data_IF_507883457502
#
_entry.id   IF_507883457502
#
_cell.length_a   1.000
_cell.length_b   1.000
_cell.length_c   1.000
_cell.angle_alpha   90.00
_cell.angle_beta   90.00
_cell.angle_gamma   90.00
#
_symmetry.space_group_name_H-M   'P 1'
#
loop_
_entity.id
_entity.type
_entity.pdbx_description
1 polymer ?
#
# COMPACT_ATOMS: atom_id res chain seq x y z
N UNK A 1 7.36 -5.76 0.24
CA UNK A 1 6.25 -5.32 1.82
C UNK A 1 5.52 -6.37 2.08
N UNK A 2 5.25 -7.03 0.59
CA UNK A 2 3.81 -8.29 1.43
C UNK A 2 4.72 -9.80 1.65
N UNK A 3 6.07 -9.45 1.66
CA UNK A 3 7.03 -10.59 2.17
C UNK A 3 7.74 -10.34 2.90
N UNK A 4 8.59 -9.23 3.20
CA UNK A 4 9.29 -8.40 4.28
C UNK A 4 9.48 -7.14 4.25
N UNK A 5 10.07 -6.51 5.01
CA UNK A 5 10.39 -5.37 4.77
C UNK A 5 11.75 -4.93 4.19
N UNK A 6 11.86 -4.03 3.00
CA UNK A 6 12.75 -4.12 2.38
C UNK A 6 14.00 -4.06 2.44
N UNK A 7 15.27 -4.67 2.00
CA UNK A 7 16.38 -5.02 2.34
C UNK A 7 16.90 -3.77 1.68
N UNK A 8 18.54 -3.39 1.76
CA UNK A 8 18.99 -2.71 0.92
C UNK A 8 19.25 -3.06 -0.50
N UNK A 9 19.45 -4.20 -0.44
CA UNK A 9 19.55 -5.12 -1.97
C UNK A 9 17.93 -4.40 -2.65
N UNK A 10 16.99 -4.90 -2.10
CA UNK A 10 15.69 -4.61 -2.92
C UNK A 10 15.45 -3.19 -3.24
N UNK A 11 16.07 -2.23 -2.12
CA UNK A 11 16.14 -0.43 -2.21
C UNK A 11 16.81 -0.31 -3.60
N UNK A 12 17.76 -0.84 -3.60
CA UNK A 12 19.00 -0.66 -4.44
C UNK A 12 18.46 -1.11 -6.18
N UNK A 13 18.03 -1.90 -5.95
CA UNK A 13 17.39 -2.85 -7.90
C UNK A 13 16.04 -1.38 -7.46
N UNK A 14 15.32 -1.51 -6.67
CA UNK A 14 13.80 -0.51 -7.07
C UNK A 14 14.40 1.02 -7.53
N UNK A 15 15.50 1.90 -6.58
CA UNK A 15 15.96 2.81 -7.31
C UNK A 15 16.91 2.78 -8.73
N UNK A 16 17.88 1.64 -9.08
CA UNK A 16 18.57 1.43 -9.92
C UNK A 16 17.06 1.31 -11.15
N UNK A 17 16.22 0.59 -11.20
CA UNK A 17 15.22 0.31 -12.71
C UNK A 17 15.05 1.85 -13.35
N UNK A 18 14.76 2.30 -12.31
CA UNK A 18 14.43 3.82 -13.48
C UNK A 18 16.00 4.32 -13.87
N UNK A 19 17.08 4.40 -12.97
CA UNK A 19 18.20 4.90 -14.00
C UNK A 19 18.49 4.38 -14.93
N UNK A 20 18.63 3.10 -15.25
CA UNK A 20 19.17 2.09 -16.06
C UNK A 20 18.35 2.27 -17.07
N UNK A 21 16.57 1.91 -17.38
CA UNK A 21 15.60 3.10 -18.07
C UNK A 21 15.81 4.02 -18.84
N UNK A 22 16.04 4.97 -17.85
CA UNK A 22 16.47 6.51 -18.56
C UNK A 22 18.10 6.07 -19.31
N UNK A 23 19.21 5.65 -18.66
CA UNK A 23 20.41 5.73 -19.61
C UNK A 23 20.72 4.66 -20.30
N UNK A 24 19.70 3.59 -20.55
CA UNK A 24 20.02 2.35 -21.53
C UNK A 24 19.07 2.66 -22.33
N UNK A 25 18.12 2.88 -22.34
CA UNK A 25 16.73 2.74 -23.01
C UNK A 25 16.96 4.68 -23.51
N UNK A 26 17.83 5.56 -23.16
CA UNK A 26 17.85 6.84 -24.24
C UNK A 26 16.37 7.25 -23.42
N UNK A 27 15.26 6.70 -23.47
CA UNK A 27 13.78 7.64 -23.61
C UNK A 27 13.86 8.75 -23.33
N UNK A 28 14.42 9.45 -22.72
CA UNK A 28 14.47 10.88 -22.30
C UNK A 28 14.99 11.85 -22.79
N UNK A 29 15.88 11.60 -24.19
CA UNK A 29 16.44 11.97 -25.20
C UNK A 29 15.57 12.52 -26.21
N UNK A 30 13.95 12.56 -26.11
CA UNK A 30 13.25 13.04 -26.65
C UNK A 30 12.29 13.46 -25.63
N UNK A 31 11.58 14.45 -26.36
CA UNK A 31 10.35 15.09 -25.80
C UNK A 31 8.92 14.60 -26.21
N UNK A 32 8.01 13.86 -25.21
CA UNK A 32 6.88 12.91 -25.73
C UNK A 32 7.30 11.86 -26.59
N UNK A 33 8.53 10.61 -26.19
CA UNK A 33 8.61 9.33 -26.79
C UNK A 33 7.31 8.96 -27.67
N UNK A 34 6.56 8.58 -26.92
CA UNK A 34 4.84 8.18 -27.12
C UNK A 34 4.13 9.36 -28.46
N UNK A 35 4.41 10.05 -28.24
CA UNK A 35 3.58 11.06 -29.04
C UNK A 35 3.29 11.02 -30.62
N UNK A 36 2.25 10.85 -30.95
CA UNK A 36 1.85 10.84 -32.37
C UNK A 36 1.62 9.28 -32.55
N UNK A 37 2.12 8.47 -31.91
CA UNK A 37 1.92 7.49 -31.84
C UNK A 37 -0.20 6.77 -32.03
N UNK A 38 -0.67 6.51 -32.89
CA UNK A 38 -1.71 6.12 -33.27
C UNK A 38 -2.20 5.34 -32.05
N UNK A 39 -1.70 4.70 -31.38
CA UNK A 39 -2.16 3.38 -30.67
C UNK A 39 -2.03 4.51 -29.40
N UNK A 40 -0.94 4.91 -28.80
CA UNK A 40 -0.76 5.55 -27.68
C UNK A 40 -1.83 6.68 -27.40
N UNK A 41 -1.83 7.31 -28.63
CA UNK A 41 -3.23 8.64 -28.77
C UNK A 41 -4.49 8.21 -28.18
N UNK A 42 -4.88 7.10 -28.90
CA UNK A 42 -6.26 6.66 -28.91
C UNK A 42 -6.39 5.91 -28.08
N UNK A 43 -5.89 5.22 -26.78
CA UNK A 43 -5.63 4.66 -25.54
C UNK A 43 -5.35 6.06 -24.65
N UNK A 44 -4.94 7.05 -24.85
CA UNK A 44 -4.95 8.13 -23.80
C UNK A 44 -6.20 8.56 -23.81
N UNK A 45 -7.18 8.60 -25.09
CA UNK A 45 -8.33 9.30 -25.48
C UNK A 45 -9.28 8.35 -24.58
N UNK A 46 -8.86 7.01 -24.41
CA UNK A 46 -10.07 6.36 -24.31
C UNK A 46 -9.89 6.05 -22.57
N UNK A 47 -8.80 6.00 -21.93
CA UNK A 47 -8.73 5.72 -20.79
C UNK A 47 -8.89 7.35 -19.98
N UNK A 48 -8.73 8.69 -20.81
CA UNK A 48 -9.21 10.35 -20.04
C UNK A 48 -11.01 9.76 -20.14
N UNK A 49 -11.74 9.02 -21.28
CA UNK A 49 -13.20 9.31 -20.92
C UNK A 49 -13.24 8.43 -20.11
N UNK A 50 -12.88 6.85 -19.89
CA UNK A 50 -13.41 6.07 -18.97
C UNK A 50 -13.10 6.62 -17.48
N UNK A 51 -11.98 7.50 -17.11
CA UNK A 51 -11.66 8.22 -16.13
C UNK A 51 -13.07 9.35 -15.47
N UNK A 52 -13.30 10.00 -16.63
CA UNK A 52 -14.04 10.74 -16.77
C UNK A 52 -15.49 10.15 -16.13
N UNK A 53 -15.91 9.22 -16.37
CA UNK A 53 -16.99 8.60 -16.62
C UNK A 53 -17.15 8.05 -15.08
N UNK A 54 -15.97 7.41 -14.58
CA UNK A 54 -15.93 7.14 -12.97
C UNK A 54 -16.02 8.30 -12.19
N UNK A 55 -15.28 9.60 -13.04
CA UNK A 55 -15.65 10.51 -11.69
C UNK A 55 -16.89 10.93 -11.74
N UNK A 56 -17.63 10.77 -12.78
CA UNK A 56 -19.16 11.87 -12.31
C UNK A 56 -19.99 10.64 -11.74
N UNK A 57 -19.79 8.83 -11.65
CA UNK A 57 -20.35 8.15 -10.85
C UNK A 57 -20.02 8.46 -9.58
N UNK A 58 -19.19 8.70 -9.40
CA UNK A 58 -18.41 9.41 -7.67
C UNK A 58 -19.32 10.67 -7.64
N UNK A 59 -19.21 11.43 -8.66
CA UNK A 59 -19.91 12.74 -7.89
C UNK A 59 -22.05 12.34 -7.54
N UNK A 60 -22.22 11.52 -8.73
CA UNK A 60 -23.33 11.22 -8.70
C UNK A 60 -23.72 10.58 -7.24
N UNK A 61 -22.78 10.11 -6.24
CA UNK A 61 -23.10 8.93 -5.28
C UNK A 61 -22.74 10.17 -4.24
N UNK A 62 -22.68 11.59 -4.70
CA UNK A 62 -22.45 12.32 -3.23
C UNK A 62 -20.82 12.31 -3.01
N UNK A 63 -19.75 12.49 -3.96
CA UNK A 63 -18.69 12.35 -3.71
C UNK A 63 -17.96 11.15 -3.25
N UNK A 64 -16.67 11.05 -3.20
CA UNK A 64 -15.46 10.26 -2.82
C UNK A 64 -15.78 9.92 -1.07
N UNK A 65 -16.19 10.25 -0.38
CA UNK A 65 -16.86 9.90 1.13
C UNK A 65 -17.87 9.10 0.93
N UNK A 66 -18.68 9.26 0.82
CA UNK A 66 -19.96 8.54 0.43
C UNK A 66 -19.97 7.15 -0.55
N UNK A 67 -19.54 7.48 -1.69
CA UNK A 67 -18.32 6.21 -2.30
C UNK A 67 -18.27 5.13 -1.29
N UNK A 68 -16.83 5.60 -1.21
CA UNK A 68 -16.34 4.57 0.01
C UNK A 68 -17.33 4.23 1.31
N UNK A 69 -17.91 4.89 1.69
CA UNK A 69 -19.37 4.59 2.70
C UNK A 69 -20.43 3.60 1.93
N UNK A 70 -20.99 4.08 0.68
CA UNK A 70 -21.41 2.87 0.48
C UNK A 70 -20.74 1.27 -0.10
N UNK A 71 -19.23 1.59 -0.18
CA UNK A 71 -18.46 0.58 -0.67
C UNK A 71 -18.43 0.24 -2.24
N UNK A 72 -18.58 1.43 -3.17
CA UNK A 72 -18.70 1.45 -4.54
C UNK A 72 -17.61 0.94 -4.72
N UNK A 73 -15.94 1.40 -4.27
CA UNK A 73 -14.90 1.71 -4.70
C UNK A 73 -14.56 0.33 -4.80
N UNK A 74 -14.67 -0.48 -3.78
CA UNK A 74 -14.64 -1.70 -2.92
C UNK A 74 -15.16 -2.83 -4.15
N UNK A 75 -16.15 -2.58 -4.06
CA UNK A 75 -17.01 -3.86 -5.37
C UNK A 75 -16.53 -3.41 -6.41
N UNK A 76 -16.00 -2.57 -7.30
CA UNK A 76 -15.22 -2.12 -8.54
C UNK A 76 -13.60 -2.96 -8.81
N UNK A 77 -13.08 -2.97 -7.99
CA UNK A 77 -11.90 -3.64 -7.93
C UNK A 77 -12.01 -4.48 -7.39
N UNK A 78 -12.82 -5.31 -6.69
CA UNK A 78 -13.06 -6.47 -6.33
C UNK A 78 -13.35 -7.32 -7.58
N UNK A 79 -14.26 -6.93 -8.48
CA UNK A 79 -14.60 -7.47 -10.11
C UNK A 79 -13.68 -7.42 -10.72
N UNK A 80 -13.05 -6.20 -10.81
CA UNK A 80 -11.32 -6.38 -11.54
C UNK A 80 -10.42 -7.32 -11.36
N UNK A 81 -10.45 -7.55 -9.91
CA UNK A 81 -9.73 -8.48 -9.31
C UNK A 81 -9.45 -10.30 -9.26
N UNK A 82 -11.14 -10.26 -9.52
CA UNK A 82 -11.78 -12.05 -9.86
C UNK A 82 -11.75 -12.14 -11.19
N UNK A 83 -12.31 -10.98 -11.82
CA UNK A 83 -11.61 -11.19 -13.24
C UNK A 83 -9.71 -11.60 -13.71
N UNK A 84 -8.88 -10.66 -13.11
CA UNK A 84 -8.10 -10.90 -13.35
C UNK A 84 -7.08 -11.74 -12.75
N UNK A 85 -8.38 -12.21 -11.83
CA UNK A 85 -7.18 -14.07 -10.73
C UNK A 85 -8.16 -15.31 -11.75
N UNK A 86 -8.96 -15.09 -12.41
CA UNK A 86 -9.48 -16.23 -13.35
C UNK A 86 -8.82 -16.14 -14.91
N UNK A 87 -8.21 -15.02 -15.16
CA UNK A 87 -7.87 -14.87 -16.14
C UNK A 87 -5.81 -15.96 -16.12
N UNK A 88 -5.09 -15.02 -15.05
CA UNK A 88 -4.11 -15.89 -14.55
C UNK A 88 -4.17 -17.41 -14.04
N UNK A 89 -5.24 -17.66 -13.87
CA UNK A 89 -5.68 -19.12 -13.77
C UNK A 89 -5.51 -19.95 -14.39
N UNK A 90 -6.11 -19.33 -15.69
CA UNK A 90 -6.21 -19.89 -17.15
C UNK A 90 -5.17 -19.55 -18.03
N UNK A 91 -3.87 -18.98 -17.40
CA UNK A 91 -2.96 -18.79 -18.20
C UNK A 91 -3.42 -17.56 -19.64
N UNK A 92 -4.03 -16.66 -19.23
CA UNK A 92 -4.85 -16.32 -20.34
C UNK A 92 -3.80 -14.33 -20.33
N UNK A 93 -3.61 -14.42 -18.56
CA UNK A 93 -2.42 -13.48 -18.20
C UNK A 93 -0.98 -14.29 -17.66
N UNK A 94 -0.35 -14.06 -18.65
CA UNK A 94 0.96 -14.95 -18.35
C UNK A 94 1.96 -14.01 -17.26
N UNK A 95 2.02 -14.96 -16.09
CA UNK A 95 3.47 -13.93 -15.68
C UNK A 95 4.64 -15.24 -15.43
N UNK A 96 5.37 -14.43 -16.43
CA UNK A 96 6.76 -15.03 -16.41
C UNK A 96 7.26 -15.25 -14.79
N UNK A 97 7.62 -16.73 -14.69
CA UNK A 97 8.42 -17.85 -13.44
C UNK A 97 7.41 -17.71 -12.07
N UNK A 98 5.92 -17.45 -12.45
CA UNK A 98 4.69 -17.67 -11.68
C UNK A 98 4.08 -18.81 -12.31
N UNK A 99 3.20 -18.41 -13.03
CA UNK A 99 2.31 -19.11 -13.96
C UNK A 99 2.70 -19.78 -15.31
N UNK A 100 3.52 -19.29 -15.74
CA UNK A 100 4.44 -19.66 -16.79
C UNK A 100 5.76 -19.84 -16.43
N UNK A 101 6.44 -20.79 -17.17
CA UNK A 101 8.27 -20.43 -16.97
C UNK A 101 8.79 -20.33 -15.80
N UNK A 102 8.30 -21.40 -14.60
CA UNK A 102 8.88 -21.07 -13.54
C UNK A 102 10.41 -21.40 -13.55
N UNK A 103 11.61 -20.56 -12.35
CA UNK A 103 12.36 -21.18 -11.66
C UNK A 103 11.96 -22.13 -11.33
N UNK A 104 11.87 -23.77 -11.30
CA UNK A 104 12.14 -25.00 -10.64
C UNK A 104 13.50 -25.28 -9.41
N UNK A 105 13.99 -23.91 -9.45
CA UNK A 105 15.52 -24.16 -8.46
C UNK A 105 15.76 -22.70 -7.84
N UNK A 106 14.74 -21.94 -7.82
CA UNK A 106 14.41 -21.01 -7.21
C UNK A 106 14.69 -21.03 -5.75
N UNK A 107 15.25 -20.36 -4.55
CA UNK A 107 15.23 -20.53 -3.86
C UNK A 107 13.89 -19.49 -3.38
N UNK A 108 13.09 -19.73 -2.52
CA UNK A 108 11.66 -19.35 -1.78
C UNK A 108 12.65 -18.10 -0.94
N UNK A 109 11.89 -16.94 -1.28
CA UNK A 109 12.48 -15.83 -0.31
C UNK A 109 11.30 -16.42 1.39
N UNK A 110 12.48 -16.47 2.11
CA UNK A 110 11.86 -16.72 3.70
C UNK A 110 11.16 -15.23 4.33
N UNK A 111 10.33 -15.32 4.34
CA UNK A 111 9.69 -14.32 5.32
C UNK A 111 10.29 -13.57 6.46
N UNK A 112 10.80 -12.20 6.70
CA UNK A 112 11.56 -11.64 8.00
C UNK A 112 10.62 -11.07 8.40
N UNK A 113 9.62 -11.60 9.55
CA UNK A 113 8.25 -10.60 10.11
C UNK A 113 9.58 -9.80 11.06
N UNK A 114 8.88 -8.57 11.20
CA UNK A 114 9.37 -7.93 12.19
C UNK A 114 8.82 -8.11 13.57
N UNK A 115 10.19 -7.84 14.55
CA UNK A 115 9.37 -8.37 15.52
C UNK A 115 8.39 -7.01 16.11
N UNK A 116 7.43 -7.16 15.97
CA UNK A 116 6.18 -5.78 16.35
C UNK A 116 6.68 -5.92 18.05
N UNK A 117 6.40 -6.75 18.87
CA UNK A 117 6.76 -6.88 20.11
C UNK A 117 7.92 -5.84 20.74
N UNK A 118 8.91 -6.22 20.09
CA UNK A 118 10.27 -5.40 20.40
C UNK A 118 10.09 -4.22 20.22
N UNK A 119 9.96 -3.78 19.11
CA UNK A 119 9.61 -2.24 18.36
C UNK A 119 8.34 -1.77 19.01
N UNK A 120 7.36 -2.06 19.69
CA UNK A 120 6.06 -1.61 20.36
C UNK A 120 7.18 -1.03 21.67
N UNK A 121 7.51 -2.48 22.54
CA UNK A 121 8.31 -2.37 23.78
C UNK A 121 8.87 -1.12 23.51
N UNK A 122 10.13 -0.93 23.03
CA UNK A 122 11.16 0.01 22.63
C UNK A 122 10.60 1.50 22.53
N UNK A 123 9.55 1.38 22.08
CA UNK A 123 8.55 2.87 21.35
C UNK A 123 8.35 3.01 22.76
N UNK A 124 7.60 2.03 23.86
CA UNK A 124 6.61 2.25 24.84
C UNK A 124 8.00 2.89 25.55
N UNK A 125 8.73 2.79 25.68
CA UNK A 125 9.83 2.97 27.20
C UNK A 125 10.75 4.36 26.38
N UNK A 126 10.70 4.64 25.14
CA UNK A 126 10.90 5.88 24.51
C UNK A 126 10.28 6.61 25.10
N UNK A 127 8.72 6.85 24.76
CA UNK A 127 7.47 7.74 25.08
C UNK A 127 7.34 7.54 26.40
N UNK A 128 7.61 6.79 27.30
CA UNK A 128 7.48 7.28 29.07
C UNK A 128 8.93 8.27 29.05
N UNK A 129 9.71 7.89 28.73
CA UNK A 129 11.11 8.62 28.94
C UNK A 129 10.99 10.25 27.97
N UNK A 130 10.28 10.40 27.19
CA UNK A 130 9.92 11.55 26.65
C UNK A 130 8.83 12.72 27.36
N UNK A 131 7.86 11.90 27.89
CA UNK A 131 6.60 11.93 28.64
C UNK A 131 7.09 12.67 29.94
N UNK A 132 8.21 12.53 29.97
CA UNK A 132 8.97 12.48 32.16
C UNK A 132 9.39 13.79 31.71
N UNK A 133 10.46 13.88 30.33
CA UNK A 133 10.45 15.36 30.63
C UNK A 133 10.03 16.83 29.76
N UNK A 134 8.54 16.12 29.57
CA UNK A 134 7.62 17.39 29.57
C UNK A 134 6.92 18.37 30.71
N UNK A 135 7.10 19.26 30.41
CA UNK A 135 6.74 20.75 31.00
C UNK A 135 5.28 20.02 30.92
N UNK A 136 4.58 20.31 31.94
CA UNK A 136 3.27 19.23 32.81
C UNK A 136 2.00 20.66 32.50
N UNK A 137 2.48 21.86 32.61
CA UNK A 137 1.75 22.96 32.74
C UNK A 137 1.67 23.67 31.44
N UNK A 138 2.68 23.49 30.88
CA UNK A 138 2.76 24.52 29.46
C UNK A 138 2.09 23.38 28.16
N UNK A 139 2.71 22.14 28.50
CA UNK A 139 1.55 21.15 27.64
C UNK A 139 0.28 20.92 27.58
N UNK A 140 -0.32 21.21 28.76
CA UNK A 140 -1.69 21.03 29.22
C UNK A 140 -2.69 22.41 28.98
N UNK A 141 -2.05 23.73 28.68
CA UNK A 141 -2.36 24.40 28.41
C UNK A 141 -2.57 24.62 27.18
N UNK A 142 -1.31 24.21 26.21
CA UNK A 142 -1.18 24.60 24.75
C UNK A 142 -2.26 23.03 24.04
N UNK A 143 -2.48 22.37 24.59
CA UNK A 143 -3.64 21.02 24.59
C UNK A 143 -5.55 21.43 24.48
N UNK A 144 -5.56 22.27 25.58
CA UNK A 144 -6.78 22.74 25.98
C UNK A 144 -6.92 23.88 25.14
N UNK A 145 -5.97 24.32 24.49
CA UNK A 145 -6.65 25.53 23.48
C UNK A 145 -6.62 25.03 22.39
N UNK A 146 -5.71 23.96 22.00
CA UNK A 146 -5.91 23.59 20.66
C UNK A 146 -7.50 22.18 20.66
N UNK A 147 -7.42 21.89 21.84
CA UNK A 147 -8.88 21.30 21.96
C UNK A 147 -10.35 22.27 21.81
N UNK A 148 -10.21 23.42 22.18
CA UNK A 148 -11.48 24.79 21.89
C UNK A 148 -11.13 25.09 20.05
N UNK A 149 -10.77 24.55 19.64
CA UNK A 149 -10.92 24.68 18.01
C UNK A 149 -10.19 26.14 17.13
N UNK A 150 -10.64 26.28 16.15
CA UNK A 150 -10.14 27.27 15.36
C UNK A 150 -8.77 27.59 15.28
N UNK A 151 -7.54 27.95 14.99
CA UNK A 151 -6.40 27.51 14.41
C UNK A 151 -5.53 26.87 15.09
N UNK A 152 -5.78 25.76 14.71
CA UNK A 152 -4.98 24.84 15.33
C UNK A 152 -3.01 24.51 15.05
N UNK A 153 -3.09 25.19 14.09
CA UNK A 153 -1.32 24.66 13.81
C UNK A 153 -0.47 25.68 15.26
N UNK A 154 -0.84 26.81 15.77
CA UNK A 154 -0.02 27.52 16.56
C UNK A 154 -0.04 26.71 17.80
N UNK A 155 -1.44 26.18 18.60
CA UNK A 155 -1.41 25.59 19.62
C UNK A 155 -0.52 24.00 19.86
N UNK A 156 -0.64 23.80 17.77
CA UNK A 156 0.04 22.53 17.91
C UNK A 156 1.44 22.53 18.06
N UNK A 157 1.85 23.57 17.90
CA UNK A 157 3.41 23.90 17.55
C UNK A 157 3.78 24.11 19.38
N UNK A 158 3.11 24.82 20.14
CA UNK A 158 3.60 24.79 21.50
C UNK A 158 3.24 23.66 22.47
N UNK A 159 2.22 22.97 22.06
CA UNK A 159 2.28 21.52 22.51
C UNK A 159 3.10 20.39 22.19
N UNK A 160 4.22 20.47 21.15
CA UNK A 160 5.08 20.08 20.71
C UNK A 160 6.00 20.49 21.56
N UNK A 161 6.23 22.01 21.45
CA UNK A 161 7.53 22.60 22.02
C UNK A 161 7.81 22.00 23.47
N UNK A 162 6.06 22.15 24.77
CA UNK A 162 6.52 21.68 25.97
C UNK A 162 6.09 19.84 26.16
N UNK A 163 6.51 19.58 25.02
CA UNK A 163 6.92 17.74 25.12
C UNK A 163 5.35 17.19 24.88
N UNK A 164 4.75 17.62 24.16
CA UNK A 164 3.31 16.88 23.66
C UNK A 164 3.91 15.71 22.96
N UNK A 165 3.13 14.23 23.08
CA UNK A 165 3.21 13.47 22.03
C UNK A 165 2.33 13.45 20.80
N UNK A 166 2.79 13.07 19.56
CA UNK A 166 1.98 13.48 18.56
C UNK A 166 0.34 12.61 18.46
N UNK A 167 0.31 12.07 19.32
CA UNK A 167 -1.10 11.26 20.05
C UNK A 167 -1.74 11.99 21.31
N UNK A 168 -1.10 12.81 21.76
CA UNK A 168 -1.85 13.68 22.72
C UNK A 168 -1.85 15.21 22.04
N UNK A 169 -1.44 15.44 20.69
CA UNK A 169 -2.09 16.52 20.09
C UNK A 169 -3.21 16.48 18.91
N UNK A 170 -3.12 14.58 18.70
CA UNK A 170 -4.04 14.22 17.62
C UNK A 170 -5.17 14.32 18.54
N UNK A 171 -5.14 13.52 19.74
CA UNK A 171 -6.69 13.42 20.45
C UNK A 171 -7.73 14.74 20.68
N UNK A 172 -6.31 15.99 21.25
CA UNK A 172 -6.70 17.21 21.36
C UNK A 172 -7.49 17.85 20.34
N UNK A 173 -6.90 17.95 19.20
CA UNK A 173 -7.48 18.10 17.81
C UNK A 173 -8.52 17.62 17.76
N UNK A 174 -8.99 16.15 17.84
CA UNK A 174 -10.05 15.70 17.51
C UNK A 174 -11.10 15.50 18.50
N UNK A 175 -10.91 16.38 19.70
CA UNK A 175 -11.87 16.58 20.60
C UNK A 175 -13.11 16.65 20.15
N UNK A 176 -13.32 17.03 19.46
CA UNK A 176 -15.04 17.63 19.08
C UNK A 176 -15.50 17.09 17.70
N UNK A 177 -14.16 16.01 17.53
CA UNK A 177 -14.63 15.34 16.00
C UNK A 177 -15.59 14.47 15.75
N UNK A 178 -16.67 14.08 15.35
CA UNK A 178 -17.34 13.51 15.30
C UNK A 178 -16.67 11.99 14.32
N UNK A 179 -17.18 10.45 14.97
CA UNK A 179 -16.69 9.78 14.69
C UNK A 179 -17.06 9.50 12.66
N UNK A 180 -15.81 9.17 12.36
CA UNK A 180 -16.19 8.91 11.16
C UNK A 180 -16.98 7.54 10.80
N UNK A 181 -17.61 7.41 9.64
CA UNK A 181 -18.00 6.02 8.78
C UNK A 181 -16.81 5.25 8.77
N UNK A 182 -17.12 4.21 9.04
CA UNK A 182 -16.31 2.59 9.56
C UNK A 182 -16.51 2.65 7.59
N UNK A 183 -15.56 2.02 6.99
CA UNK A 183 -15.46 2.01 5.52
C UNK A 183 -14.95 0.24 4.91
N UNK A 184 -15.27 -0.69 4.97
CA UNK A 184 -14.86 -1.65 4.59
C UNK A 184 -13.46 -1.78 3.67
N UNK A 185 -12.21 -2.69 4.36
CA UNK A 185 -10.85 -2.61 3.76
C UNK A 185 -10.98 -2.97 2.37
N UNK A 186 -9.66 -2.48 1.32
CA UNK A 186 -9.45 -3.68 0.23
C UNK A 186 -8.42 -4.43 0.66
N UNK A 187 -8.35 -5.95 0.40
CA UNK A 187 -7.19 -6.74 1.22
C UNK A 187 -6.22 -7.15 -0.33
N UNK A 188 -5.13 -6.32 -0.06
CA UNK A 188 -3.80 -7.02 -0.76
C UNK A 188 -3.59 -8.24 -0.82
N UNK A 189 -3.42 -8.97 -1.81
CA UNK A 189 -2.96 -10.29 -1.68
C UNK A 189 -1.88 -10.43 -2.86
N UNK A 190 -1.00 -11.22 -2.94
CA UNK A 190 0.07 -11.82 -3.76
C UNK A 190 -0.27 -12.68 -4.87
N UNK A 191 -0.41 -12.15 -6.27
CA UNK A 191 -0.76 -13.28 -7.32
C UNK A 191 -0.18 -14.10 -7.37
N UNK A 192 1.12 -14.35 -6.87
CA UNK A 192 1.74 -15.68 -6.85
C UNK A 192 1.37 -16.73 -5.80
N UNK A 193 0.43 -16.42 -4.78
CA UNK A 193 0.23 -16.66 -3.57
C UNK A 193 -0.50 -18.59 -3.71
N UNK A 194 -1.41 -18.52 -4.37
CA UNK A 194 -1.97 -19.80 -4.97
C UNK A 194 -0.85 -20.56 -5.88
N UNK A 195 -0.39 -20.10 -6.98
CA UNK A 195 1.03 -21.03 -7.17
C UNK A 195 1.70 -21.94 -6.17
N UNK A 196 2.12 -20.41 -5.29
CA UNK A 196 3.78 -20.62 -4.22
C UNK A 196 2.69 -22.37 -3.52
N UNK A 197 1.79 -22.35 -2.97
CA UNK A 197 0.62 -23.42 -2.16
C UNK A 197 0.80 -24.69 -3.22
N UNK A 198 0.45 -24.48 -4.23
CA UNK A 198 0.29 -25.73 -5.30
C UNK A 198 1.91 -26.13 -5.33
N UNK A 199 2.76 -25.69 -5.72
CA UNK A 199 4.16 -25.82 -5.77
C UNK A 199 4.54 -26.38 -4.08
N UNK A 200 4.29 -26.24 -3.44
CA UNK A 200 4.65 -26.65 -2.20
C UNK A 200 3.80 -28.01 -1.72
N UNK A 201 2.73 -27.81 -2.45
CA UNK A 201 1.99 -29.37 -2.14
C UNK A 201 2.14 -30.87 -3.66
N UNK A 202 2.96 -29.89 -4.65
CA UNK A 202 3.52 -31.46 -5.49
C UNK A 202 4.74 -31.14 -4.43
N UNK A 203 5.83 -30.28 -4.24
CA UNK A 203 7.12 -31.35 -3.49
C UNK A 203 6.73 -31.69 -2.11
N UNK A 204 5.96 -31.63 -1.56
CA UNK A 204 5.58 -32.77 -0.01
C UNK A 204 5.03 -34.17 -0.97
N UNK A 205 4.22 -34.08 -2.04
CA UNK A 205 3.88 -35.14 -2.77
C UNK A 205 4.64 -36.11 -3.09
N UNK A 206 6.33 -35.25 -4.06
CA UNK A 206 7.24 -35.93 -3.93
C UNK A 206 8.03 -36.71 -3.34
N UNK A 207 8.21 -36.00 -2.15
CA UNK A 207 8.93 -36.00 -0.63
C UNK A 207 7.99 -37.59 -0.42
N UNK A 208 6.96 -37.44 -0.32
CA UNK A 208 6.08 -38.76 0.24
C UNK A 208 6.28 -39.99 -1.29
N UNK A 209 6.20 -40.00 -2.08
CA UNK A 209 6.06 -41.00 -2.92
C UNK A 209 7.10 -41.15 -4.13
N UNK A 210 7.96 -40.21 -3.64
CA UNK A 210 9.79 -40.18 -4.98
C UNK A 210 9.51 -40.07 -6.19
N UNK A 211 8.05 -39.58 -6.85
CA UNK A 211 7.95 -39.42 -8.20
C UNK A 211 6.88 -37.96 -8.33
N UNK A 212 7.48 -37.17 -9.48
CA UNK A 212 6.61 -36.05 -9.68
C UNK A 212 5.61 -36.50 -10.16
N UNK A 213 3.93 -35.76 -9.52
CA UNK A 213 2.90 -35.80 -10.35
C UNK A 213 3.25 -35.65 -12.31
N UNK A 214 2.50 -36.49 -12.45
CA UNK A 214 2.54 -36.29 -14.53
C UNK A 214 1.24 -35.67 -14.52
N UNK A 215 1.07 -35.05 -15.51
CA UNK A 215 -0.08 -34.27 -15.87
C UNK A 215 -0.33 -35.07 -17.34
#
# INVERSE_FOLDING_TARGET
ELIRVPDEFSRRIARNTHTVLREESHITRTVDPAGGSWYVENLTDAVARKTWEIFQDVEKLGGMAKALEAGWPQAQIADTAAKRAANIAKRKDIFVGTNMYPNLKETRIEPAPVDAWAVQSERAAALKQYRASANAGQKQAALEALAKGGNAVEPAIQAALAGATLGEIAQAARTNAKAGPTTNPVHAHRGAQAFEALRQAAETYVARIGQRPQV
#
